data_IF_300648938443
#
_entry.id   IF_300648938443
#
_cell.length_a   1.000
_cell.length_b   1.000
_cell.length_c   1.000
_cell.angle_alpha   90.00
_cell.angle_beta   90.00
_cell.angle_gamma   90.00
#
_symmetry.space_group_name_H-M   'P 1'
#
loop_
_entity.id
_entity.type
_entity.pdbx_description
1 polymer ?
#
# COMPACT_ATOMS: atom_id res chain seq x y z
N UNK A 1 -58.83 -39.44 -30.69
CA UNK A 1 -58.62 -38.20 -29.89
C UNK A 1 -58.30 -38.76 -28.64
N UNK A 2 -56.26 -37.97 -28.40
CA UNK A 2 -55.13 -38.96 -27.76
C UNK A 2 -55.86 -38.05 -25.51
N UNK A 3 -55.49 -39.07 -25.09
CA UNK A 3 -55.71 -38.40 -24.01
C UNK A 3 -54.43 -38.04 -23.26
N UNK A 4 -54.37 -36.98 -23.05
CA UNK A 4 -53.14 -35.95 -22.64
C UNK A 4 -53.48 -36.64 -21.08
N UNK A 5 -52.31 -37.20 -20.38
CA UNK A 5 -52.09 -37.68 -18.96
C UNK A 5 -50.71 -36.83 -18.45
N UNK A 6 -50.66 -35.23 -17.71
CA UNK A 6 -49.17 -35.07 -17.15
C UNK A 6 -49.08 -35.46 -16.47
N UNK A 7 -48.17 -36.62 -16.28
CA UNK A 7 -47.09 -36.81 -15.10
C UNK A 7 -46.41 -35.77 -14.68
N UNK A 8 -46.91 -34.97 -13.78
CA UNK A 8 -46.15 -33.95 -12.63
C UNK A 8 -45.45 -34.85 -11.85
N UNK A 9 -43.85 -35.14 -12.11
CA UNK A 9 -42.64 -35.57 -11.03
C UNK A 9 -42.23 -34.89 -10.35
N UNK A 10 -43.29 -35.14 -8.87
CA UNK A 10 -42.65 -34.60 -7.66
C UNK A 10 -40.83 -34.85 -7.99
N UNK A 11 -40.36 -33.82 -7.78
CA UNK A 11 -38.68 -34.03 -7.19
C UNK A 11 -38.64 -33.97 -5.93
N UNK A 12 -38.99 -34.89 -5.13
CA UNK A 12 -38.92 -34.46 -3.22
C UNK A 12 -37.39 -34.25 -3.34
N UNK A 13 -37.05 -32.82 -3.45
CA UNK A 13 -35.59 -31.89 -2.77
C UNK A 13 -35.86 -32.49 -1.32
N UNK A 14 -35.02 -33.38 -0.85
CA UNK A 14 -34.49 -33.71 1.05
C UNK A 14 -33.51 -32.78 1.36
N UNK A 15 -33.84 -32.12 1.94
CA UNK A 15 -33.29 -30.60 2.84
C UNK A 15 -31.65 -31.76 3.30
N UNK A 16 -30.78 -31.94 2.83
CA UNK A 16 -29.60 -32.44 3.50
C UNK A 16 -28.98 -31.02 4.17
N UNK A 17 -29.80 -30.53 5.41
CA UNK A 17 -29.13 -29.41 5.83
C UNK A 17 -27.76 -29.28 6.76
N UNK A 18 -26.89 -30.42 6.77
CA UNK A 18 -26.03 -31.02 7.26
C UNK A 18 -24.73 -31.45 6.73
N UNK A 19 -24.49 -31.45 5.38
CA UNK A 19 -23.02 -31.26 5.34
C UNK A 19 -22.12 -30.27 4.64
N UNK A 20 -23.22 -28.93 4.10
CA UNK A 20 -22.71 -28.11 3.31
C UNK A 20 -21.57 -27.10 4.48
N UNK A 21 -21.77 -27.02 5.41
CA UNK A 21 -21.47 -26.27 6.54
C UNK A 21 -19.87 -26.13 7.22
N UNK A 22 -19.54 -27.53 6.94
CA UNK A 22 -18.10 -27.87 7.66
C UNK A 22 -16.58 -26.97 6.49
N UNK A 23 -17.29 -27.23 5.32
CA UNK A 23 -16.19 -27.17 4.60
C UNK A 23 -15.76 -25.59 4.51
N UNK A 24 -17.23 -25.04 4.20
CA UNK A 24 -17.02 -23.36 3.79
C UNK A 24 -17.17 -22.84 5.20
N UNK A 25 -17.06 -22.94 6.80
CA UNK A 25 -16.61 -22.38 7.42
C UNK A 25 -14.72 -22.65 7.33
N UNK A 26 -14.48 -23.45 7.25
CA UNK A 26 -12.74 -23.66 6.91
C UNK A 26 -12.08 -23.03 6.08
N UNK A 27 -13.04 -23.11 4.76
CA UNK A 27 -12.20 -21.87 3.71
C UNK A 27 -11.91 -20.83 3.94
N UNK A 28 -13.61 -20.13 4.71
CA UNK A 28 -13.73 -18.77 5.39
C UNK A 28 -12.86 -18.79 6.42
N UNK A 29 -12.47 -19.36 7.59
CA UNK A 29 -11.13 -19.25 8.30
C UNK A 29 -10.09 -19.09 7.57
N UNK A 30 -9.42 -19.90 6.73
CA UNK A 30 -8.31 -19.75 6.27
C UNK A 30 -7.85 -18.44 5.47
N UNK A 31 -9.09 -17.75 4.54
CA UNK A 31 -9.02 -16.99 3.53
C UNK A 31 -8.61 -15.89 4.35
N UNK A 32 -9.51 -15.85 5.77
CA UNK A 32 -9.60 -14.61 6.85
C UNK A 32 -8.14 -14.65 7.43
N UNK A 33 -7.54 -15.90 7.73
CA UNK A 33 -6.01 -15.80 8.20
C UNK A 33 -5.05 -15.39 7.03
N UNK A 34 -4.86 -16.27 6.19
CA UNK A 34 -4.16 -15.56 4.89
C UNK A 34 -4.69 -14.02 4.56
N UNK A 35 -5.58 -13.35 4.31
CA UNK A 35 -5.94 -12.04 4.85
C UNK A 35 -5.50 -11.12 5.73
N UNK A 36 -5.14 -11.77 7.10
CA UNK A 36 -4.68 -10.60 7.99
C UNK A 36 -3.20 -10.93 8.25
N UNK A 37 -2.60 -12.25 7.66
CA UNK A 37 -0.89 -12.34 7.20
C UNK A 37 -0.89 -11.30 5.86
N UNK A 38 -1.60 -11.11 5.02
CA UNK A 38 -1.32 -10.13 3.54
C UNK A 38 -1.03 -9.06 4.51
N UNK A 39 -2.28 -8.68 5.43
CA UNK A 39 -2.31 -6.91 6.21
C UNK A 39 -0.68 -6.84 6.70
N UNK A 40 -0.69 -7.69 7.89
CA UNK A 40 0.43 -7.71 8.35
C UNK A 40 2.12 -7.64 7.47
N UNK A 41 2.14 -7.99 6.58
CA UNK A 41 3.16 -8.23 6.11
C UNK A 41 2.99 -6.50 5.16
N UNK A 42 2.36 -6.30 4.55
CA UNK A 42 2.10 -5.22 3.98
C UNK A 42 2.17 -3.70 4.83
N UNK A 43 1.85 -3.65 6.10
CA UNK A 43 2.04 -2.70 7.26
C UNK A 43 3.23 -2.63 7.87
N UNK A 44 4.20 -3.85 7.52
CA UNK A 44 5.77 -3.99 8.13
C UNK A 44 6.44 -3.28 6.79
N UNK A 45 6.03 -3.68 5.69
CA UNK A 45 6.48 -3.27 4.68
C UNK A 45 6.21 -1.48 4.78
N UNK A 46 5.21 -1.02 4.65
CA UNK A 46 4.61 0.03 5.00
C UNK A 46 5.78 0.96 6.08
N UNK A 47 5.64 0.69 7.62
CA UNK A 47 6.75 0.90 8.49
C UNK A 47 8.22 1.04 7.96
N UNK A 48 8.60 0.33 7.66
CA UNK A 48 10.07 0.26 6.54
C UNK A 48 9.90 1.10 5.64
N UNK A 49 9.22 1.73 5.00
CA UNK A 49 9.06 2.40 3.84
C UNK A 49 8.86 4.29 4.41
N UNK A 50 8.04 4.04 5.06
CA UNK A 50 8.20 4.98 6.34
C UNK A 50 9.51 6.29 6.89
N UNK A 51 9.98 4.53 7.65
CA UNK A 51 11.93 4.47 7.96
C UNK A 51 12.49 5.37 7.49
N UNK A 52 12.10 4.34 6.05
CA UNK A 52 13.31 5.11 4.80
C UNK A 52 12.87 5.98 4.19
N UNK A 53 11.51 6.85 4.23
CA UNK A 53 11.19 8.19 3.70
C UNK A 53 12.19 9.25 4.12
N UNK A 54 11.85 9.00 5.65
CA UNK A 54 12.58 10.39 6.64
C UNK A 54 13.88 9.79 6.37
N UNK A 55 14.79 11.33 5.98
CA UNK A 55 16.49 11.43 5.24
C UNK A 55 17.20 11.13 6.53
N UNK A 56 18.13 10.88 6.28
CA UNK A 56 19.40 10.86 7.63
C UNK A 56 19.37 12.15 7.79
N UNK A 57 20.21 12.61 9.01
CA UNK A 57 20.92 14.27 9.12
C UNK A 57 21.77 14.34 8.79
N UNK A 58 21.74 15.83 9.02
CA UNK A 58 23.47 16.27 8.70
C UNK A 58 23.36 17.48 8.98
N UNK A 59 24.41 17.34 10.17
CA UNK A 59 24.33 18.83 10.82
C UNK A 59 23.31 18.94 11.16
N UNK A 60 22.11 18.57 11.80
CA UNK A 60 21.14 18.97 12.25
C UNK A 60 19.78 18.52 11.59
N UNK A 61 19.94 19.37 10.34
CA UNK A 61 18.91 19.26 9.17
C UNK A 61 19.17 17.91 8.07
N UNK A 62 18.07 17.77 7.43
CA UNK A 62 17.95 16.71 6.30
C UNK A 62 18.98 16.58 5.26
N UNK A 63 19.58 15.55 4.86
CA UNK A 63 20.29 15.21 4.27
C UNK A 63 19.95 15.07 2.93
N UNK A 64 19.47 15.92 2.22
CA UNK A 64 19.49 15.53 0.80
C UNK A 64 20.18 16.22 -0.35
N UNK A 65 21.79 15.53 0.04
CA UNK A 65 23.03 16.09 -0.76
C UNK A 65 22.87 14.31 -2.02
N UNK A 66 23.12 14.92 -3.27
CA UNK A 66 23.12 14.36 -4.22
C UNK A 66 23.91 12.33 -3.48
N UNK A 67 24.71 12.63 -2.93
CA UNK A 67 25.80 11.70 -2.10
C UNK A 67 24.24 10.91 -1.56
N UNK A 68 23.56 11.47 -0.42
CA UNK A 68 22.95 10.75 0.54
C UNK A 68 21.65 9.98 -0.48
N UNK A 69 20.77 10.23 -1.45
CA UNK A 69 20.46 10.33 -2.36
C UNK A 69 20.86 9.22 -3.22
N UNK A 70 22.08 9.26 -3.36
CA UNK A 70 22.62 7.93 -4.69
C UNK A 70 22.52 6.60 -3.58
N UNK A 71 23.27 7.33 -2.43
CA UNK A 71 23.68 5.65 -1.49
C UNK A 71 22.44 4.94 -0.78
N UNK A 72 21.40 5.88 -0.40
CA UNK A 72 20.10 4.98 -0.22
C UNK A 72 19.39 4.68 -1.08
N UNK A 73 19.97 4.58 -2.62
CA UNK A 73 19.02 4.10 -3.81
C UNK A 73 19.33 2.23 -3.48
N UNK A 74 20.02 1.42 -2.68
CA UNK A 74 20.09 -0.23 -2.93
C UNK A 74 19.30 -0.25 -1.90
N UNK A 75 18.49 0.52 -1.03
CA UNK A 75 18.32 0.05 -0.05
C UNK A 75 16.59 0.28 -0.10
N UNK A 76 16.45 1.51 -1.28
CA UNK A 76 14.86 1.58 -2.01
C UNK A 76 14.78 0.16 -2.94
N UNK A 77 15.58 -0.08 -3.20
CA UNK A 77 15.70 -1.15 -4.50
C UNK A 77 15.05 -2.46 -4.09
N UNK A 78 15.58 -2.85 -2.52
CA UNK A 78 15.46 -4.01 -1.58
C UNK A 78 13.80 -3.88 -1.40
N UNK A 79 13.12 -2.54 -0.98
CA UNK A 79 11.74 -2.35 -0.34
C UNK A 79 10.89 -2.64 -1.56
N UNK A 80 11.51 -2.28 -2.77
CA UNK A 80 10.75 -2.26 -3.92
C UNK A 80 10.27 -3.73 -4.11
N UNK A 81 11.51 -4.63 -4.16
CA UNK A 81 11.58 -5.56 -4.88
C UNK A 81 10.79 -6.70 -3.81
N UNK A 82 10.70 -6.20 -2.47
CA UNK A 82 10.26 -6.89 -1.15
C UNK A 82 8.35 -6.68 -1.31
N UNK A 83 7.83 -5.48 -2.15
CA UNK A 83 6.75 -5.10 -2.12
C UNK A 83 6.23 -6.10 -3.66
N UNK A 84 6.98 -6.26 -4.76
CA UNK A 84 7.00 -6.64 -5.98
C UNK A 84 6.84 -8.52 -5.62
N UNK A 85 7.76 -8.81 -4.98
CA UNK A 85 7.66 -10.60 -4.35
C UNK A 85 5.37 -11.01 -4.11
N UNK A 86 5.05 -9.71 -3.40
CA UNK A 86 3.38 -10.09 -2.96
C UNK A 86 2.64 -10.04 -4.43
N UNK A 87 2.41 -10.98 -4.57
CA UNK A 87 1.40 -11.84 -5.58
C UNK A 87 -0.04 -10.80 -5.41
N UNK A 88 -0.12 -9.50 -6.00
CA UNK A 88 -1.36 -8.79 -5.84
C UNK A 88 -2.09 -9.17 -6.42
N UNK A 89 -2.62 -10.13 -7.38
CA UNK A 89 -3.95 -10.87 -7.76
C UNK A 89 -4.25 -11.80 -6.67
N UNK A 90 -4.18 -12.28 -5.79
CA UNK A 90 -4.13 -13.72 -4.35
C UNK A 90 -4.92 -12.48 -3.36
N UNK A 91 -4.38 -11.26 -3.18
CA UNK A 91 -4.54 -9.92 -2.08
C UNK A 91 -6.24 -9.99 -2.00
N UNK A 92 -6.85 -9.72 -1.02
CA UNK A 92 -8.19 -9.27 -0.62
C UNK A 92 -8.41 -8.05 -1.09
N UNK A 93 -9.55 -7.34 -1.30
CA UNK A 93 -9.69 -5.97 -1.76
C UNK A 93 -8.85 -4.93 -1.22
N UNK A 94 -8.90 -5.31 0.31
CA UNK A 94 -8.24 -4.33 1.30
C UNK A 94 -6.71 -4.16 0.88
N UNK A 95 -6.11 -4.94 1.07
CA UNK A 95 -4.85 -5.35 0.84
C UNK A 95 -4.48 -4.96 -0.26
N UNK A 96 -5.49 -5.37 -1.42
CA UNK A 96 -5.04 -4.94 -2.98
C UNK A 96 -4.68 -3.22 -2.98
N UNK A 97 -5.73 -2.63 -1.75
CA UNK A 97 -5.46 -0.86 -1.90
C UNK A 97 -4.31 -0.39 -1.47
N UNK A 98 -3.89 -1.41 -0.08
CA UNK A 98 -3.05 -1.05 0.21
C UNK A 98 -1.64 -1.05 -0.22
N UNK A 99 -1.52 -2.56 -0.98
CA UNK A 99 -0.19 -2.60 -1.72
C UNK A 99 -0.26 -1.35 -3.22
N UNK A 100 -1.31 -1.18 -3.32
CA UNK A 100 -1.57 -0.30 -4.66
C UNK A 100 -1.02 1.38 -3.87
N UNK A 101 -0.94 1.59 -3.16
CA UNK A 101 -0.87 2.89 -2.38
C UNK A 101 0.77 2.76 -2.10
N UNK A 102 1.48 1.65 -1.25
CA UNK A 102 2.84 1.91 -1.27
C UNK A 102 3.44 1.82 -3.02
N UNK A 103 3.85 1.17 -3.90
CA UNK A 103 3.56 1.19 -4.89
C UNK A 103 3.51 2.17 -5.76
N UNK A 104 2.57 3.26 -5.59
CA UNK A 104 2.61 4.57 -6.04
C UNK A 104 3.26 5.30 -5.47
N UNK A 105 3.15 5.48 -3.74
CA UNK A 105 4.36 6.09 -3.31
C UNK A 105 5.92 5.94 -3.69
N UNK A 106 6.02 4.59 -3.96
CA UNK A 106 7.27 4.50 -3.98
C UNK A 106 7.71 4.62 -5.66
N UNK A 107 6.75 4.90 -6.31
CA UNK A 107 6.96 5.08 -8.04
C UNK A 107 7.38 6.80 -7.87
N UNK A 108 6.34 7.55 -7.12
CA UNK A 108 6.87 9.04 -6.69
C UNK A 108 8.17 9.59 -6.08
N UNK A 109 8.67 8.58 -5.54
CA UNK A 109 9.94 8.50 -5.00
C UNK A 109 10.99 8.26 -6.06
N UNK A 110 10.60 7.26 -6.69
CA UNK A 110 12.34 7.02 -7.56
C UNK A 110 11.72 8.12 -9.17
N UNK A 111 10.34 8.65 -8.94
CA UNK A 111 10.38 9.89 -9.66
C UNK A 111 11.29 11.33 -9.71
N UNK A 112 10.90 11.33 -8.35
CA UNK A 112 11.55 12.30 -7.93
C UNK A 112 13.14 12.14 -7.57
N UNK A 113 13.45 11.14 -7.45
CA UNK A 113 15.18 10.82 -7.56
C UNK A 113 15.06 11.13 -9.10
N UNK A 114 14.79 10.31 -10.24
CA UNK A 114 15.65 10.08 -11.60
C UNK A 114 14.88 11.37 -12.05
N UNK A 115 13.67 11.82 -12.49
CA UNK A 115 13.24 13.02 -13.36
C UNK A 115 13.29 14.26 -12.83
N UNK A 116 12.12 14.10 -11.78
CA UNK A 116 12.30 15.77 -11.02
C UNK A 116 13.21 15.81 -10.58
N UNK A 117 13.92 15.37 -9.78
CA UNK A 117 15.16 16.21 -8.63
C UNK A 117 14.67 17.43 -7.79
N UNK A 118 13.62 17.49 -7.23
CA UNK A 118 13.19 19.11 -6.65
C UNK A 118 14.61 19.19 -5.58
N UNK A 119 15.43 18.59 -4.71
CA UNK A 119 15.86 18.59 -4.05
C UNK A 119 17.51 19.79 -5.01
N UNK A 120 17.44 19.35 -6.19
CA UNK A 120 18.55 19.91 -6.74
C UNK A 120 18.09 21.20 -7.65
N UNK A 121 17.05 21.19 -8.31
CA UNK A 121 16.45 22.24 -9.56
C UNK A 121 15.45 23.18 -8.46
N UNK A 122 14.93 22.92 -7.57
CA UNK A 122 13.95 23.71 -6.51
C UNK A 122 14.27 24.25 -5.52
N UNK A 123 14.51 25.58 -5.72
CA UNK A 123 14.88 26.77 -4.72
C UNK A 123 13.90 26.59 -3.29
N UNK A 124 11.94 26.44 -4.02
CA UNK A 124 11.66 25.90 -2.98
C UNK A 124 11.40 24.96 -1.62
N UNK A 125 12.06 23.93 -2.35
CA UNK A 125 12.48 22.69 -1.66
C UNK A 125 12.87 22.91 -0.27
N UNK A 126 13.16 24.16 -0.32
CA UNK A 126 14.10 24.05 1.26
C UNK A 126 13.61 25.29 2.09
N UNK A 127 12.22 25.61 1.73
CA UNK A 127 11.49 26.54 2.11
C UNK A 127 10.50 25.93 3.08
N UNK A 128 10.51 26.31 4.43
CA UNK A 128 9.02 26.26 5.19
C UNK A 128 8.43 26.95 4.88
N UNK A 129 6.98 26.74 4.94
CA UNK A 129 5.63 27.35 4.75
C UNK A 129 5.05 27.49 5.47
N UNK A 130 4.32 28.56 5.90
CA UNK A 130 3.63 27.96 7.19
C UNK A 130 2.11 28.09 6.13
N UNK A 131 1.11 27.63 6.35
CA UNK A 131 -0.41 27.31 5.69
C UNK A 131 -0.93 28.46 6.23
N UNK A 132 -1.16 29.05 7.35
CA UNK A 132 -1.75 29.66 8.27
C UNK A 132 -1.04 31.47 7.76
N UNK A 133 -2.06 32.64 7.44
CA UNK A 133 -1.36 33.73 6.62
C UNK A 133 -0.89 34.62 8.55
N UNK A 134 0.53 34.62 8.29
CA UNK A 134 0.83 35.43 9.59
C UNK A 134 1.01 36.69 9.26
N UNK A 135 0.32 38.28 10.07
CA UNK A 135 0.59 39.26 9.99
C UNK A 135 2.24 40.21 10.54
N UNK A 136 3.27 38.93 10.72
CA UNK A 136 4.72 39.48 11.43
C UNK A 136 5.25 39.34 10.38
N UNK A 137 6.40 40.17 9.94
CA UNK A 137 7.08 39.82 8.49
C UNK A 137 8.24 38.70 8.98
N UNK A 138 8.47 38.18 10.43
CA UNK A 138 9.65 37.42 10.76
C UNK A 138 8.71 35.92 10.42
N UNK A 139 7.78 35.58 10.04
CA UNK A 139 6.95 34.48 10.30
C UNK A 139 7.36 33.59 9.04
N UNK A 140 7.75 34.50 7.75
CA UNK A 140 8.06 33.47 6.49
C UNK A 140 10.01 33.61 6.64
N UNK A 141 10.88 34.22 7.46
CA UNK A 141 12.10 33.99 7.81
C UNK A 141 13.09 32.56 8.10
N UNK A 142 13.51 32.50 7.80
CA UNK A 142 15.05 31.12 7.85
C UNK A 142 14.50 30.95 9.30
N UNK A 143 14.06 29.78 10.28
CA UNK A 143 14.16 29.56 11.63
C UNK A 143 14.50 28.02 11.04
N UNK A 144 15.66 27.50 11.03
CA UNK A 144 16.74 26.43 11.09
C UNK A 144 17.61 26.45 11.69
#
# INVERSE_FOLDING_TARGET
MKKLLLFCSLIIVIPSSGIYSKDFYSQKAHHTALDANNRKILETLFNDWREFENPPLLNGAPDYTANSFNNRMPEFRELRDRLNEIDKSTLDTQSKVDWTLIWAEMNGFEFNYRVLKPWERDPAYYKSVWMNRSDVPAHEGPTH
#
